data_IF_938884728839
#
_entry.id   IF_938884728839
#
_cell.length_a   1.000
_cell.length_b   1.000
_cell.length_c   1.000
_cell.angle_alpha   90.00
_cell.angle_beta   90.00
_cell.angle_gamma   90.00
#
_symmetry.space_group_name_H-M   'P 1'
#
loop_
_entity.id
_entity.type
_entity.pdbx_description
1 polymer ?
#
# COMPACT_ATOMS: atom_id res chain seq x y z
N UNK A 1 -45.18 -1.23 30.27
CA UNK A 1 -45.43 -0.79 29.11
C UNK A 1 -44.51 -1.45 28.16
N UNK A 2 -44.08 -2.67 27.14
CA UNK A 2 -43.37 -3.50 26.76
C UNK A 2 -42.59 -2.81 25.34
N UNK A 3 -41.21 -2.28 25.94
CA UNK A 3 -40.74 -2.09 24.51
C UNK A 3 -40.20 -3.44 23.97
N UNK A 4 -41.10 -4.05 23.43
CA UNK A 4 -40.40 -5.22 22.70
C UNK A 4 -39.02 -5.12 21.68
N UNK A 5 -38.05 -6.22 22.35
CA UNK A 5 -36.69 -6.26 22.20
C UNK A 5 -36.58 -6.83 20.57
N UNK A 6 -37.21 -5.90 19.70
CA UNK A 6 -36.69 -5.65 18.35
C UNK A 6 -35.14 -4.84 18.35
N UNK A 7 -34.57 -6.42 17.82
CA UNK A 7 -33.33 -6.13 17.17
C UNK A 7 -32.86 -5.09 16.02
N UNK A 8 -32.07 -4.24 16.15
CA UNK A 8 -31.57 -3.18 15.62
C UNK A 8 -31.45 -4.18 14.07
N UNK A 9 -32.25 -3.57 12.79
CA UNK A 9 -32.50 -4.15 11.60
C UNK A 9 -31.47 -2.72 10.63
N UNK A 10 -30.73 -3.48 9.79
CA UNK A 10 -29.85 -2.34 9.03
C UNK A 10 -30.18 -3.48 7.15
N UNK A 11 -30.35 -2.06 6.62
CA UNK A 11 -31.11 -1.97 5.21
C UNK A 11 -29.40 -1.75 3.96
N UNK A 12 -29.43 -2.52 3.38
CA UNK A 12 -28.25 -1.99 2.57
C UNK A 12 -28.78 -1.31 1.23
N UNK A 13 -28.71 -0.20 1.16
CA UNK A 13 -28.50 1.21 0.08
C UNK A 13 -28.24 0.59 -1.11
N UNK A 14 -27.70 -0.33 -1.52
CA UNK A 14 -27.33 -0.64 -3.04
C UNK A 14 -28.10 -1.53 -3.18
N UNK A 15 -28.59 -2.78 -2.75
CA UNK A 15 -29.24 -4.08 -3.05
C UNK A 15 -30.66 -4.37 -2.31
N UNK A 16 -30.75 -3.39 -1.24
CA UNK A 16 -31.67 -3.15 -0.40
C UNK A 16 -32.11 -4.58 0.67
N UNK A 17 -30.95 -5.37 0.64
CA UNK A 17 -30.75 -6.34 1.77
C UNK A 17 -30.89 -6.09 3.31
N UNK A 18 -32.37 -6.60 3.70
CA UNK A 18 -32.14 -6.38 5.38
C UNK A 18 -31.76 -7.23 6.21
N UNK A 19 -31.34 -7.45 7.23
CA UNK A 19 -31.14 -8.15 8.07
C UNK A 19 -30.59 -7.66 9.74
N UNK A 20 -31.19 -8.81 10.51
CA UNK A 20 -30.90 -7.93 11.84
C UNK A 20 -29.46 -8.33 12.37
N UNK A 21 -29.16 -9.02 11.73
CA UNK A 21 -27.40 -9.68 11.93
C UNK A 21 -26.60 -8.99 11.23
N UNK A 22 -25.93 -7.98 12.00
CA UNK A 22 -25.41 -6.51 11.88
C UNK A 22 -23.81 -7.29 11.66
N UNK A 23 -23.25 -8.26 11.34
CA UNK A 23 -22.14 -8.84 11.12
C UNK A 23 -21.92 -8.64 9.51
N UNK A 24 -23.45 -9.12 8.99
CA UNK A 24 -23.34 -8.88 7.67
C UNK A 24 -23.01 -7.30 6.59
N UNK A 25 -22.84 -6.47 7.66
CA UNK A 25 -22.90 -5.25 7.47
C UNK A 25 -21.43 -4.45 7.81
N UNK A 26 -20.70 -3.83 6.70
CA UNK A 26 -19.77 -2.52 6.54
C UNK A 26 -19.44 -2.43 7.90
N UNK A 27 -18.28 -2.72 8.94
CA UNK A 27 -18.17 -2.14 10.12
C UNK A 27 -17.69 -0.60 9.95
N UNK A 28 -18.42 0.49 10.96
CA UNK A 28 -18.13 1.86 10.88
C UNK A 28 -18.49 2.33 12.09
N UNK A 29 -17.14 2.82 13.33
CA UNK A 29 -17.66 2.82 14.38
C UNK A 29 -18.06 4.63 14.71
N UNK A 30 -18.50 5.18 14.05
CA UNK A 30 -19.31 6.36 13.77
C UNK A 30 -20.68 6.44 13.06
N UNK A 31 -21.04 5.19 12.51
CA UNK A 31 -22.33 4.84 11.85
C UNK A 31 -23.30 4.28 12.94
N UNK A 32 -24.74 4.84 13.53
CA UNK A 32 -25.54 3.95 14.18
C UNK A 32 -25.35 2.15 14.33
N UNK A 33 -24.84 1.47 15.58
CA UNK A 33 -24.88 0.13 15.88
C UNK A 33 -23.84 -0.14 15.45
N UNK A 34 -22.74 0.82 14.99
CA UNK A 34 -20.98 0.22 14.90
C UNK A 34 -21.26 0.18 13.47
N UNK A 35 -22.21 0.13 12.06
CA UNK A 35 -22.38 -0.45 10.89
C UNK A 35 -22.91 0.82 10.16
N UNK A 36 -22.40 0.28 8.52
CA UNK A 36 -22.98 1.49 7.47
C UNK A 36 -24.15 0.64 7.07
N UNK A 37 -24.91 1.28 5.99
CA UNK A 37 -25.93 1.01 5.71
C UNK A 37 -24.99 0.24 3.94
N UNK A 38 -24.34 -0.73 4.09
CA UNK A 38 -23.61 -1.36 2.80
C UNK A 38 -23.53 -2.63 3.44
N UNK A 39 -23.67 -3.79 2.87
CA UNK A 39 -23.80 -5.11 3.13
C UNK A 39 -22.61 -5.55 2.53
N UNK A 40 -22.12 -6.82 3.13
CA UNK A 40 -20.20 -6.84 2.69
C UNK A 40 -20.52 -7.12 1.22
N UNK A 41 -21.34 -8.01 0.50
CA UNK A 41 -21.62 -8.35 -0.55
C UNK A 41 -21.13 -7.00 -1.58
N UNK A 42 -21.91 -6.32 -1.35
CA UNK A 42 -21.80 -4.66 -2.04
C UNK A 42 -20.37 -3.84 -2.29
N UNK A 43 -20.05 -4.04 -0.61
CA UNK A 43 -18.94 -3.71 -0.53
C UNK A 43 -17.71 -3.94 -1.11
N UNK A 44 -17.47 -5.66 -1.78
CA UNK A 44 -17.14 -6.54 -2.50
C UNK A 44 -17.36 -5.84 -3.77
N UNK A 45 -18.48 -5.97 -3.65
CA UNK A 45 -19.01 -5.65 -5.30
C UNK A 45 -18.22 -4.77 -5.69
N UNK A 46 -18.64 -3.86 -4.77
CA UNK A 46 -17.88 -1.91 -5.47
C UNK A 46 -16.58 -1.73 -5.38
N UNK A 47 -15.91 -2.59 -4.66
CA UNK A 47 -14.34 -2.48 -4.35
C UNK A 47 -13.67 -2.97 -5.76
N UNK A 48 -14.28 -4.34 -5.91
CA UNK A 48 -13.46 -4.98 -7.45
C UNK A 48 -14.71 -3.94 -8.78
N UNK A 49 -15.34 -3.29 -8.98
CA UNK A 49 -15.59 -2.87 -9.91
C UNK A 49 -14.88 -1.51 -9.67
N UNK A 50 -14.62 -0.79 -9.25
CA UNK A 50 -13.33 0.14 -8.71
C UNK A 50 -12.05 -0.56 -8.14
N UNK A 51 -11.42 -2.00 -8.87
CA UNK A 51 -10.50 -2.65 -8.08
C UNK A 51 -9.62 -1.06 -7.95
N UNK A 52 -8.94 -0.66 -6.91
CA UNK A 52 -8.01 0.02 -6.01
C UNK A 52 -7.14 -0.19 -7.06
N UNK A 53 -6.78 -0.25 -8.34
CA UNK A 53 -5.74 0.63 -8.90
C UNK A 53 -4.88 1.36 -7.76
N UNK A 54 -4.13 0.74 -6.94
CA UNK A 54 -2.93 1.88 -6.43
C UNK A 54 -2.31 2.95 -7.20
N UNK A 55 -3.19 3.49 -7.75
CA UNK A 55 -2.79 4.54 -8.33
C UNK A 55 -3.25 5.55 -7.66
N UNK A 56 -2.41 5.45 -6.47
CA UNK A 56 -2.53 6.52 -5.61
C UNK A 56 -1.60 7.67 -5.32
N UNK A 57 -0.76 7.76 -6.39
CA UNK A 57 0.32 8.31 -6.63
C UNK A 57 -0.22 9.67 -8.11
N UNK A 58 -1.34 10.23 -7.08
CA UNK A 58 -1.69 11.92 -8.23
C UNK A 58 -0.55 12.01 -8.74
N UNK A 59 -0.86 12.99 -9.38
CA UNK A 59 0.05 14.12 -10.16
C UNK A 59 0.71 14.63 -8.84
N UNK A 60 0.05 15.23 -8.04
CA UNK A 60 0.80 16.27 -7.22
C UNK A 60 1.38 15.43 -5.69
N UNK A 61 1.19 14.01 -5.99
CA UNK A 61 1.53 13.48 -4.36
C UNK A 61 2.87 12.91 -5.10
N UNK A 62 3.23 12.08 -6.69
CA UNK A 62 4.72 12.26 -7.61
C UNK A 62 5.33 13.11 -7.73
N UNK A 63 4.53 14.01 -7.54
CA UNK A 63 5.55 15.99 -7.58
C UNK A 63 6.19 16.10 -6.53
N UNK A 64 5.32 16.07 -5.51
CA UNK A 64 5.65 16.60 -3.84
C UNK A 64 6.54 16.05 -3.23
N UNK A 65 6.84 14.35 -4.17
CA UNK A 65 7.69 13.24 -3.21
C UNK A 65 8.76 12.69 -3.94
N UNK A 66 8.44 13.18 -5.37
CA UNK A 66 10.02 12.89 -6.34
C UNK A 66 10.54 13.89 -6.94
N UNK A 67 10.01 15.30 -7.56
CA UNK A 67 10.09 16.41 -7.93
C UNK A 67 9.79 15.96 -9.81
N UNK A 68 9.28 15.14 -9.58
CA UNK A 68 9.10 14.54 -11.46
C UNK A 68 7.58 14.62 -11.56
N UNK A 69 7.13 14.50 -12.91
CA UNK A 69 5.63 14.25 -13.63
C UNK A 69 5.46 12.94 -13.24
N UNK A 70 3.78 12.47 -13.10
CA UNK A 70 3.77 11.09 -13.31
C UNK A 70 3.87 10.15 -13.95
N UNK A 71 4.25 10.92 -15.28
CA UNK A 71 4.53 10.14 -16.95
C UNK A 71 6.05 9.71 -16.51
N UNK A 72 6.78 10.88 -16.05
CA UNK A 72 8.38 10.16 -16.07
C UNK A 72 8.41 9.06 -14.85
N UNK A 73 7.32 9.30 -13.54
CA UNK A 73 7.82 8.18 -12.58
C UNK A 73 7.39 6.63 -13.22
N UNK A 74 6.33 6.83 -14.06
CA UNK A 74 5.84 5.18 -14.47
C UNK A 74 6.66 5.11 -15.16
N UNK A 75 7.42 5.56 -16.21
CA UNK A 75 8.35 5.05 -17.48
C UNK A 75 9.65 4.65 -16.70
N UNK A 76 10.35 5.23 -15.68
CA UNK A 76 11.17 4.57 -14.60
C UNK A 76 11.01 3.88 -13.98
N UNK A 77 9.64 3.50 -13.46
CA UNK A 77 9.52 2.46 -12.75
C UNK A 77 9.19 0.92 -14.26
N UNK A 78 8.69 1.45 -15.43
CA UNK A 78 8.68 0.72 -15.88
C UNK A 78 10.20 -0.05 -16.55
N UNK A 79 11.32 0.81 -16.01
CA UNK A 79 12.78 0.29 -16.73
C UNK A 79 12.91 -0.99 -16.31
N UNK A 80 12.45 -1.55 -14.93
CA UNK A 80 13.05 -3.09 -14.79
C UNK A 80 11.19 -3.76 -14.02
N UNK A 81 11.18 -4.81 -14.58
CA UNK A 81 10.21 -5.81 -14.21
C UNK A 81 10.40 -6.49 -12.69
N UNK A 82 11.46 -6.16 -12.07
CA UNK A 82 12.16 -7.01 -10.87
C UNK A 82 13.45 -6.13 -10.26
N UNK A 83 13.63 -6.35 -8.71
CA UNK A 83 14.22 -5.95 -8.18
C UNK A 83 15.51 -5.48 -8.76
N UNK A 84 16.12 -4.66 -8.72
CA UNK A 84 17.32 -4.93 -9.16
C UNK A 84 18.86 -4.83 -8.59
N UNK A 85 18.44 -5.59 -7.27
CA UNK A 85 19.38 -6.27 -5.71
C UNK A 85 18.38 -7.73 -6.02
N UNK A 86 17.86 -8.15 -5.83
CA UNK A 86 17.41 -9.40 -5.37
C UNK A 86 16.57 -10.36 -6.43
N UNK A 87 15.90 -9.51 -7.41
CA UNK A 87 15.53 -10.10 -9.17
C UNK A 87 13.96 -10.23 -8.40
N UNK A 88 13.29 -10.06 -6.84
CA UNK A 88 11.79 -10.26 -6.78
C UNK A 88 11.24 -9.62 -7.48
N UNK A 89 9.71 -9.90 -8.29
CA UNK A 89 9.03 -9.42 -8.52
C UNK A 89 7.60 -8.74 -7.87
N UNK A 90 8.07 -8.52 -6.47
CA UNK A 90 6.82 -8.28 -5.74
C UNK A 90 7.45 -6.58 -5.03
N UNK A 91 5.91 -6.18 -4.86
CA UNK A 91 6.40 -4.85 -4.46
C UNK A 91 7.45 -3.67 -4.63
N UNK A 92 7.52 -3.58 -5.85
CA UNK A 92 8.31 -2.94 -6.14
C UNK A 92 8.26 -1.38 -6.10
N UNK A 93 9.28 -0.44 -5.88
CA UNK A 93 9.28 0.56 -5.41
C UNK A 93 10.02 1.44 -6.04
N UNK A 94 10.50 2.64 -6.76
CA UNK A 94 10.93 3.68 -7.06
C UNK A 94 11.96 3.85 -5.65
N UNK A 95 13.32 3.82 -5.93
CA UNK A 95 14.50 4.10 -5.29
C UNK A 95 15.16 5.30 -6.07
N UNK A 96 15.28 6.19 -5.11
CA UNK A 96 16.56 7.01 -5.35
C UNK A 96 16.91 7.58 -4.16
N UNK A 97 18.46 8.92 -5.00
CA UNK A 97 19.44 9.45 -4.12
C UNK A 97 18.50 10.21 -3.16
N UNK A 98 18.28 10.41 -1.56
CA UNK A 98 17.62 11.12 -1.07
C UNK A 98 18.12 12.62 -0.44
N UNK A 99 18.99 12.99 -1.31
CA UNK A 99 20.19 14.03 -0.91
C UNK A 99 19.70 15.02 -2.32
N UNK A 100 20.45 13.94 -3.59
CA UNK A 100 20.34 14.69 -4.89
C UNK A 100 18.42 14.59 -5.37
N UNK A 101 17.60 13.37 -5.16
CA UNK A 101 16.46 13.31 -5.92
C UNK A 101 16.61 12.60 -6.98
N UNK A 102 17.96 11.94 -7.32
CA UNK A 102 18.01 11.22 -8.52
C UNK A 102 17.06 9.87 -8.63
N UNK A 103 17.04 9.42 -9.60
CA UNK A 103 16.14 7.98 -9.74
C UNK A 103 17.56 7.25 -9.64
N UNK A 104 17.18 5.93 -9.15
CA UNK A 104 18.53 4.69 -8.59
C UNK A 104 18.24 3.90 -9.57
N UNK A 105 16.77 3.46 -9.30
CA UNK A 105 16.93 2.18 -9.79
C UNK A 105 15.23 1.68 -9.39
N UNK A 106 14.60 0.46 -9.84
CA UNK A 106 13.54 -0.21 -9.22
C UNK A 106 13.66 -1.37 -8.60
N UNK A 107 13.60 -1.14 -6.99
CA UNK A 107 14.12 -2.18 -6.23
C UNK A 107 12.86 -2.64 -5.23
N UNK A 108 12.51 -4.10 -4.89
CA UNK A 108 11.62 -4.48 -3.94
C UNK A 108 11.80 -3.67 -2.48
N UNK A 109 10.88 -3.68 -2.07
CA UNK A 109 10.13 -2.72 -0.85
C UNK A 109 11.20 -3.38 0.41
N UNK A 110 12.00 -4.31 0.67
CA UNK A 110 12.71 -5.00 1.41
C UNK A 110 14.04 -4.53 1.04
N UNK A 111 14.66 -4.55 -0.27
CA UNK A 111 15.80 -4.18 -0.44
C UNK A 111 15.71 -2.72 -0.33
N UNK A 112 15.18 -1.94 -0.91
CA UNK A 112 14.74 -0.46 -0.67
C UNK A 112 15.22 0.13 0.66
N UNK A 113 14.60 -0.85 2.01
CA UNK A 113 14.41 -0.19 3.19
C UNK A 113 15.63 -0.92 4.05
N UNK A 114 15.98 -1.99 3.44
CA UNK A 114 17.50 -2.09 3.86
C UNK A 114 19.00 -1.09 3.79
N UNK A 115 18.76 -1.22 2.34
CA UNK A 115 19.39 0.34 2.46
C UNK A 115 19.77 1.77 2.87
N UNK A 116 18.36 2.25 3.11
CA UNK A 116 17.95 3.03 3.96
C UNK A 116 18.61 2.93 5.54
N UNK A 117 17.84 1.35 6.07
CA UNK A 117 18.53 1.01 7.18
C UNK A 117 20.25 1.10 7.28
N UNK A 118 20.89 0.76 6.81
CA UNK A 118 22.25 0.91 6.17
C UNK A 118 22.92 2.44 6.35
N UNK A 119 21.85 3.23 6.39
CA UNK A 119 22.73 4.73 5.47
C UNK A 119 22.43 5.41 3.95
N UNK A 120 21.69 4.56 3.48
CA UNK A 120 21.93 5.00 2.40
C UNK A 120 22.92 5.13 1.26
N UNK A 121 23.97 5.29 1.36
CA UNK A 121 24.81 5.40 0.81
C UNK A 121 25.98 4.55 0.79
N UNK A 122 27.04 4.93 -0.32
CA UNK A 122 27.58 3.71 -1.03
C UNK A 122 28.68 3.44 0.07
N UNK A 123 29.06 3.76 1.35
CA UNK A 123 30.37 3.94 2.02
C UNK A 123 29.44 3.07 3.58
N UNK A 124 28.17 3.43 3.33
CA UNK A 124 27.51 2.96 4.99
C UNK A 124 27.74 1.33 4.79
N UNK A 125 27.27 0.92 3.39
CA UNK A 125 26.74 -0.35 2.58
C UNK A 125 27.65 -1.29 2.74
N UNK A 126 28.92 -0.56 2.42
CA UNK A 126 30.76 -0.98 2.10
C UNK A 126 30.93 -1.43 3.71
N UNK A 127 30.44 -0.77 4.62
CA UNK A 127 30.84 -1.32 6.04
C UNK A 127 29.84 -2.62 6.29
N UNK A 128 28.79 -2.81 5.76
CA UNK A 128 28.18 -3.98 6.39
C UNK A 128 28.70 -4.65 5.59
N UNK A 129 29.33 -4.69 3.98
CA UNK A 129 29.75 -5.52 3.69
C UNK A 129 30.90 -5.67 4.37
N UNK A 130 32.15 -4.75 4.70
CA UNK A 130 33.28 -5.66 5.12
C UNK A 130 33.31 -6.12 6.39
N UNK A 131 32.31 -5.96 7.23
CA UNK A 131 31.69 -7.13 8.31
C UNK A 131 31.43 -8.40 8.45
N UNK A 132 30.52 -7.92 7.11
CA UNK A 132 30.59 -10.07 7.12
C UNK A 132 31.87 -10.39 6.47
N UNK A 133 32.48 -9.80 5.58
CA UNK A 133 33.74 -10.49 4.62
C UNK A 133 34.74 -10.58 5.93
N UNK A 134 34.46 -10.54 7.35
CA UNK A 134 35.26 -11.22 8.49
C UNK A 134 35.50 -12.19 8.73
N UNK A 135 34.11 -12.70 8.21
CA UNK A 135 33.34 -13.82 8.63
C UNK A 135 33.83 -15.21 7.50
N UNK A 136 33.88 -14.93 6.25
CA UNK A 136 34.18 -15.68 5.20
C UNK A 136 35.45 -16.48 5.01
N UNK A 137 36.42 -15.92 5.37
CA UNK A 137 38.15 -16.27 5.66
C UNK A 137 38.50 -17.53 6.31
N UNK A 138 36.92 -18.09 7.10
CA UNK A 138 37.56 -19.09 8.23
C UNK A 138 37.01 -20.48 8.15
#
# INVERSE_FOLDING_TARGET
MDTTGLKPTRSCKDCGFISDDLSLFVKDNQSKYGRRNLCIGCCVIRNNKHPKQRDWKTDHQVKKRYGIDRQTYFDRMASSDCCEICSSKDNLCYDHDHQTMQFRGVLCRSCNKAIGQLGDTYESVQKALNYLGKHIES
#
